data_IF_622786006118
#
_entry.id   IF_622786006118
#
_cell.length_a   1.000
_cell.length_b   1.000
_cell.length_c   1.000
_cell.angle_alpha   90.00
_cell.angle_beta   90.00
_cell.angle_gamma   90.00
#
_symmetry.space_group_name_H-M   'P 1'
#
loop_
_entity.id
_entity.type
_entity.pdbx_description
1 polymer ?
#
# COMPACT_ATOMS: atom_id res chain seq x y z
N UNK A 1 25.35 15.18 22.34
CA UNK A 1 24.54 15.86 21.29
C UNK A 1 23.52 14.42 21.48
N UNK A 2 22.74 14.11 22.24
CA UNK A 2 21.30 13.24 21.92
C UNK A 2 20.63 13.79 21.21
N UNK A 3 20.35 12.80 19.84
CA UNK A 3 19.90 12.65 18.52
C UNK A 3 18.08 11.87 19.30
N UNK A 4 17.18 13.02 19.40
CA UNK A 4 15.76 12.05 19.59
C UNK A 4 15.38 11.54 18.33
N UNK A 5 15.37 10.33 18.49
CA UNK A 5 15.16 9.60 17.28
C UNK A 5 13.43 9.50 17.49
N UNK A 6 12.74 10.08 16.51
CA UNK A 6 11.59 9.79 16.33
C UNK A 6 11.17 8.34 16.39
N UNK A 7 11.05 6.98 16.74
CA UNK A 7 11.28 5.81 16.20
C UNK A 7 9.86 5.41 15.91
N UNK A 8 8.64 5.79 16.72
CA UNK A 8 7.42 5.79 16.56
C UNK A 8 6.64 6.26 15.02
N UNK A 9 7.07 7.38 14.66
CA UNK A 9 6.81 8.19 13.34
C UNK A 9 6.94 7.56 12.18
N UNK A 10 8.10 6.86 11.92
CA UNK A 10 8.62 6.57 10.92
C UNK A 10 8.29 5.06 10.45
N UNK A 11 8.28 4.55 11.73
CA UNK A 11 7.69 2.72 11.84
C UNK A 11 5.65 2.92 11.39
N UNK A 12 4.95 4.24 12.05
CA UNK A 12 3.77 4.43 11.62
C UNK A 12 3.01 4.62 10.16
N UNK A 13 4.27 5.68 9.70
CA UNK A 13 4.66 5.86 8.31
C UNK A 13 4.48 4.25 7.27
N UNK A 14 5.97 3.30 7.94
CA UNK A 14 6.02 2.16 7.17
C UNK A 14 4.89 1.55 7.59
N UNK A 15 3.94 0.84 8.35
CA UNK A 15 2.91 0.35 8.11
C UNK A 15 2.02 0.67 7.65
N UNK A 16 1.64 2.15 7.94
CA UNK A 16 0.57 2.89 7.20
C UNK A 16 0.33 2.50 5.70
N UNK A 17 1.80 2.79 4.98
CA UNK A 17 2.03 2.29 3.71
C UNK A 17 1.63 0.78 3.05
N UNK A 18 2.33 -0.03 4.13
CA UNK A 18 2.22 -1.52 3.89
C UNK A 18 0.71 -2.04 4.29
N UNK A 19 -0.45 -1.10 4.74
CA UNK A 19 -1.47 -1.50 5.09
C UNK A 19 -2.30 -1.04 3.45
N UNK A 20 -1.77 0.13 3.06
CA UNK A 20 -2.70 0.49 1.73
C UNK A 20 -2.53 -0.13 0.67
N UNK A 21 -1.17 -0.64 0.71
CA UNK A 21 -0.23 -1.96 -0.50
C UNK A 21 -1.65 -3.17 -0.05
N UNK A 22 -1.30 -3.28 1.13
CA UNK A 22 -1.87 -4.74 1.61
C UNK A 22 -3.34 -5.21 1.14
N UNK A 23 -4.04 -3.94 1.30
CA UNK A 23 -5.74 -3.95 1.31
C UNK A 23 -6.04 -4.08 -0.17
N UNK A 24 -5.63 -3.20 -1.30
CA UNK A 24 -5.47 -3.31 -2.93
C UNK A 24 -4.56 -5.01 -3.34
N UNK A 25 -3.80 -5.34 -2.94
CA UNK A 25 -3.07 -7.17 -2.86
C UNK A 25 -4.09 -7.67 -3.17
N UNK A 26 -4.73 -7.38 -1.54
CA UNK A 26 -5.77 -8.39 -1.21
C UNK A 26 -7.18 -8.75 -1.68
N UNK A 27 -7.42 -7.31 -2.49
CA UNK A 27 -8.70 -7.31 -3.08
C UNK A 27 -8.48 -7.84 -4.56
N UNK A 28 -7.26 -7.53 -4.95
CA UNK A 28 -6.87 -7.99 -6.22
C UNK A 28 -6.31 -9.75 -6.48
N UNK A 29 -6.63 -10.28 -5.53
CA UNK A 29 -6.31 -11.74 -4.74
C UNK A 29 -8.01 -12.31 -4.96
N UNK A 30 -8.28 -11.52 -4.03
CA UNK A 30 -9.68 -12.00 -3.75
C UNK A 30 -11.01 -12.19 -5.07
N UNK A 31 -10.52 -10.69 -5.68
CA UNK A 31 -11.77 -10.77 -6.89
C UNK A 31 -11.32 -11.18 -8.22
N UNK A 32 -10.30 -12.18 -7.69
CA UNK A 32 -9.78 -13.60 -8.74
C UNK A 32 -10.96 -14.70 -8.39
N UNK A 33 -11.80 -14.67 -7.81
CA UNK A 33 -13.03 -15.78 -7.09
C UNK A 33 -13.96 -14.81 -7.92
N UNK A 34 -14.89 -16.10 -8.45
CA UNK A 34 -16.30 -15.35 -9.22
C UNK A 34 -17.33 -15.14 -8.20
N UNK A 35 -17.70 -13.82 -8.33
CA UNK A 35 -18.98 -13.10 -7.72
C UNK A 35 -18.21 -12.35 -6.60
N UNK A 36 -16.73 -11.96 -7.20
CA UNK A 36 -16.28 -10.63 -5.89
C UNK A 36 -15.92 -9.98 -7.37
N UNK A 37 -16.70 -8.62 -7.04
CA UNK A 37 -15.91 -7.36 -7.83
C UNK A 37 -14.38 -7.56 -8.32
N UNK A 38 -13.82 -7.59 -9.22
CA UNK A 38 -12.61 -7.47 -9.37
C UNK A 38 -12.28 -5.82 -9.36
N UNK A 39 -11.09 -5.19 -9.34
CA UNK A 39 -10.66 -4.26 -9.59
C UNK A 39 -10.91 -3.42 -10.65
N UNK A 40 -10.83 -4.73 -12.01
CA UNK A 40 -10.88 -4.34 -13.03
C UNK A 40 -12.47 -3.71 -13.39
N UNK A 41 -13.63 -4.83 -12.83
CA UNK A 41 -14.93 -4.46 -12.84
C UNK A 41 -15.20 -3.12 -11.99
N UNK A 42 -14.32 -2.56 -10.77
CA UNK A 42 -14.53 -1.14 -9.94
C UNK A 42 -14.10 -0.38 -10.77
N UNK A 43 -12.75 -0.30 -11.61
CA UNK A 43 -12.13 1.21 -12.17
C UNK A 43 -11.86 1.10 -13.42
N UNK A 44 -12.20 -0.11 -14.03
CA UNK A 44 -11.83 -0.62 -15.53
C UNK A 44 -10.52 -0.92 -15.94
N UNK A 45 -10.47 -0.88 -17.27
CA UNK A 45 -9.25 -1.18 -17.42
C UNK A 45 -8.14 -0.24 -17.71
N UNK A 46 -8.55 1.30 -18.06
CA UNK A 46 -7.90 2.67 -18.00
C UNK A 46 -7.56 3.12 -16.54
N UNK A 47 -8.95 2.56 -15.85
CA UNK A 47 -8.67 3.31 -14.15
C UNK A 47 -7.81 2.35 -13.43
N UNK A 48 -7.46 1.27 -13.68
CA UNK A 48 -6.46 -0.12 -12.93
C UNK A 48 -5.33 1.22 -12.84
N UNK A 49 -4.98 1.68 -13.47
CA UNK A 49 -3.40 2.80 -12.90
C UNK A 49 -3.48 3.63 -11.75
N UNK A 50 -4.58 4.01 -11.21
CA UNK A 50 -5.28 4.62 -9.81
C UNK A 50 -4.99 3.73 -8.69
N UNK A 51 -5.52 2.29 -8.56
CA UNK A 51 -5.00 1.16 -7.46
C UNK A 51 -3.70 1.06 -7.48
N UNK A 52 -3.12 0.65 -8.64
CA UNK A 52 -1.78 0.72 -8.75
C UNK A 52 -0.72 1.61 -8.33
N UNK A 53 -1.07 2.97 -8.62
CA UNK A 53 -0.07 3.97 -8.68
C UNK A 53 0.10 4.18 -6.69
N UNK A 54 -1.65 3.96 -6.16
CA UNK A 54 -1.49 3.97 -4.77
C UNK A 54 -1.21 2.83 -4.13
N UNK A 55 -1.11 1.29 -4.62
CA UNK A 55 -0.11 0.44 -4.04
C UNK A 55 1.35 0.82 -3.74
N UNK A 56 1.79 1.05 -5.42
CA UNK A 56 3.48 1.51 -5.36
C UNK A 56 3.60 2.94 -4.60
N UNK A 57 2.92 3.74 -3.78
CA UNK A 57 3.23 4.86 -3.51
C UNK A 57 2.91 4.54 -2.19
N UNK A 58 2.12 3.56 -1.23
CA UNK A 58 2.35 2.59 -0.28
C UNK A 58 3.51 2.06 0.40
N UNK A 59 3.99 0.95 -0.73
CA UNK A 59 4.68 -0.08 -0.69
C UNK A 59 6.38 1.31 -1.04
N UNK A 60 6.28 2.37 -1.47
CA UNK A 60 7.91 3.22 -1.33
C UNK A 60 7.37 4.04 -0.25
N UNK A 61 6.36 4.04 0.48
CA UNK A 61 6.44 5.12 1.44
C UNK A 61 6.52 3.72 2.73
N UNK A 62 6.69 2.52 2.79
CA UNK A 62 6.25 1.28 3.72
C UNK A 62 8.01 1.33 3.31
N UNK A 63 8.54 1.12 2.48
CA UNK A 63 10.04 0.61 2.19
C UNK A 63 10.76 2.08 2.87
N UNK A 64 10.72 3.21 2.73
CA UNK A 64 11.20 4.62 3.72
C UNK A 64 11.02 4.75 4.94
N UNK A 65 9.73 4.09 5.37
CA UNK A 65 9.30 4.37 6.57
C UNK A 65 9.75 3.00 7.59
N UNK A 66 10.25 2.10 7.10
CA UNK A 66 10.85 0.66 7.56
C UNK A 66 13.01 0.62 7.44
N UNK A 67 12.91 1.81 6.61
CA UNK A 67 14.40 1.71 6.30
C UNK A 67 15.28 2.11 7.64
N UNK A 68 15.95 1.04 8.23
CA UNK A 68 16.78 1.47 9.48
C UNK A 68 18.80 2.08 8.22
N UNK A 69 18.88 2.75 8.93
CA UNK A 69 20.44 3.28 8.57
C UNK A 69 21.30 3.56 9.32
#
# INVERSE_FOLDING_TARGET
MAVHRPLPLRRMFGFAGAGIAAFFLAWAVVGLVPGIPSLLDVFGMPGIRVPAAITIGGLLTAAVGFHEF
#
